data_IF_658375115076
#
_entry.id   IF_658375115076
#
_cell.length_a   1.000
_cell.length_b   1.000
_cell.length_c   1.000
_cell.angle_alpha   90.00
_cell.angle_beta   90.00
_cell.angle_gamma   90.00
#
_symmetry.space_group_name_H-M   'P 1'
#
loop_
_entity.id
_entity.type
_entity.pdbx_description
1 polymer ?
#
# COMPACT_ATOMS: atom_id res chain seq x y z
N UNK A 1 -15.00 -20.45 -3.59
CA UNK A 1 -16.02 -19.31 -3.15
C UNK A 1 -16.68 -18.71 -4.40
N UNK A 2 -17.66 -18.68 -3.57
CA UNK A 2 -18.76 -18.01 -4.98
C UNK A 2 -18.66 -16.28 -4.52
N UNK A 3 -18.05 -15.68 -5.49
CA UNK A 3 -17.52 -14.64 -5.17
C UNK A 3 -18.76 -13.63 -5.63
N UNK A 4 -19.92 -13.73 -6.23
CA UNK A 4 -20.70 -13.09 -7.02
C UNK A 4 -21.80 -13.01 -5.94
N UNK A 5 -22.15 -14.36 -4.98
CA UNK A 5 -23.12 -13.85 -3.81
C UNK A 5 -22.10 -13.45 -3.00
N UNK A 6 -20.95 -12.87 -3.03
CA UNK A 6 -20.59 -11.99 -1.78
C UNK A 6 -20.40 -10.65 -2.07
N UNK A 7 -20.54 -10.19 -3.68
CA UNK A 7 -20.10 -9.31 -4.04
C UNK A 7 -19.34 -8.73 -4.18
N UNK A 8 -17.42 -9.77 -4.84
CA UNK A 8 -16.80 -9.04 -4.95
C UNK A 8 -16.33 -8.01 -5.33
N UNK A 9 -15.57 -7.07 -5.40
CA UNK A 9 -15.09 -6.03 -6.50
C UNK A 9 -14.00 -5.47 -5.91
N UNK A 10 -13.21 -5.71 -7.31
CA UNK A 10 -11.65 -5.78 -7.08
C UNK A 10 -10.94 -4.48 -8.15
N UNK A 11 -10.03 -3.70 -8.03
CA UNK A 11 -9.91 -2.62 -8.41
C UNK A 11 -8.52 -2.74 -8.74
N UNK A 12 -7.44 -2.49 -10.08
CA UNK A 12 -6.22 -2.49 -10.17
C UNK A 12 -5.77 -1.62 -10.55
N UNK A 13 -4.28 -0.82 -9.25
CA UNK A 13 -3.75 0.24 -9.65
C UNK A 13 -2.54 -0.20 -9.89
N UNK A 14 -1.86 -0.07 -11.30
CA UNK A 14 -0.25 -0.28 -12.14
C UNK A 14 0.60 0.69 -11.74
N UNK A 15 1.40 1.13 -11.40
CA UNK A 15 2.33 1.99 -11.63
C UNK A 15 3.51 1.39 -12.52
N UNK A 16 3.94 2.28 -13.65
CA UNK A 16 5.31 1.28 -14.13
C UNK A 16 6.45 2.52 -14.60
N UNK A 17 7.13 2.50 -14.49
CA UNK A 17 8.20 3.22 -15.07
C UNK A 17 8.51 2.95 -16.40
N UNK A 18 8.67 4.19 -17.13
CA UNK A 18 9.05 4.63 -18.51
C UNK A 18 10.76 4.64 -18.68
N UNK A 19 10.56 4.59 -20.06
CA UNK A 19 12.38 3.99 -20.14
C UNK A 19 12.88 5.37 -21.05
N UNK A 20 12.70 6.70 -20.61
CA UNK A 20 13.25 7.71 -20.88
C UNK A 20 14.32 8.20 -21.34
N UNK A 21 14.91 9.15 -21.91
CA UNK A 21 16.31 9.36 -21.32
C UNK A 21 16.72 9.97 -20.19
N UNK A 22 15.70 11.29 -19.91
CA UNK A 22 15.91 11.99 -18.66
C UNK A 22 14.30 11.53 -17.74
N UNK A 23 14.81 12.19 -16.66
CA UNK A 23 13.17 12.26 -15.74
C UNK A 23 12.42 13.31 -15.95
N UNK A 24 11.09 13.33 -15.44
CA UNK A 24 10.23 13.62 -15.62
C UNK A 24 10.10 15.15 -15.35
N UNK A 25 11.10 16.11 -14.58
CA UNK A 25 10.67 17.29 -14.30
C UNK A 25 12.51 17.82 -14.55
N UNK A 26 13.36 16.74 -15.00
CA UNK A 26 14.71 17.52 -14.87
C UNK A 26 15.08 16.69 -15.82
N UNK A 27 16.77 16.96 -16.31
CA UNK A 27 17.24 16.06 -17.20
C UNK A 27 18.77 15.45 -16.96
N UNK A 28 18.04 15.07 -15.48
CA UNK A 28 19.03 13.70 -15.13
C UNK A 28 18.56 12.76 -15.63
N UNK A 29 19.69 11.37 -16.20
CA UNK A 29 19.57 10.28 -16.54
C UNK A 29 18.06 9.30 -16.14
N UNK A 30 17.54 8.40 -16.68
CA UNK A 30 16.89 7.44 -15.53
C UNK A 30 17.65 6.64 -15.14
N UNK A 31 18.77 6.31 -14.92
CA UNK A 31 19.77 5.05 -14.22
C UNK A 31 19.50 5.35 -12.68
N UNK A 32 19.40 3.76 -12.38
CA UNK A 32 19.61 3.43 -10.77
C UNK A 32 21.18 3.55 -10.66
N UNK A 33 21.68 3.48 -9.42
CA UNK A 33 23.04 3.62 -8.81
C UNK A 33 23.36 3.10 -7.81
N UNK A 34 24.54 2.45 -7.70
CA UNK A 34 24.95 1.72 -5.84
C UNK A 34 24.66 2.76 -5.28
N UNK A 35 24.46 2.57 -4.06
CA UNK A 35 24.14 3.52 -2.72
C UNK A 35 25.83 3.85 -2.50
N UNK A 36 26.63 3.00 -2.72
CA UNK A 36 28.18 3.15 -2.26
C UNK A 36 28.70 4.25 -3.23
N UNK A 37 28.38 4.14 -4.44
CA UNK A 37 28.90 4.97 -5.34
C UNK A 37 28.00 7.01 -4.82
N UNK A 38 27.43 7.10 -4.29
CA UNK A 38 26.99 8.32 -3.26
C UNK A 38 28.06 9.15 -3.23
N UNK A 39 28.02 10.54 -3.55
CA UNK A 39 29.37 11.33 -3.62
C UNK A 39 28.94 12.52 -2.77
N UNK A 40 27.48 12.77 -2.54
CA UNK A 40 26.81 13.79 -1.68
C UNK A 40 25.81 13.40 -0.50
N UNK A 41 25.65 14.05 0.80
CA UNK A 41 24.53 13.52 1.46
C UNK A 41 23.77 14.93 1.58
N UNK A 42 22.96 14.67 1.88
CA UNK A 42 21.80 16.06 2.99
C UNK A 42 20.79 15.52 3.87
N UNK A 43 20.16 16.21 4.80
CA UNK A 43 19.18 15.63 5.61
C UNK A 43 18.17 16.57 5.43
N UNK A 44 16.87 16.38 5.05
CA UNK A 44 15.32 17.37 5.69
C UNK A 44 14.70 16.52 7.16
N UNK A 45 14.08 17.64 7.29
CA UNK A 45 12.47 17.15 7.83
C UNK A 45 11.50 18.05 7.10
N UNK A 46 10.45 17.38 7.05
CA UNK A 46 9.44 17.02 6.79
C UNK A 46 8.09 17.59 7.53
N UNK A 47 7.57 18.60 7.42
CA UNK A 47 6.40 19.55 8.16
C UNK A 47 5.11 19.24 7.62
N UNK A 48 3.95 18.42 8.19
CA UNK A 48 2.89 18.64 7.82
C UNK A 48 2.29 19.99 7.69
N UNK A 49 1.75 20.70 6.41
CA UNK A 49 1.12 22.08 6.89
C UNK A 49 -0.77 21.51 7.01
N UNK A 50 -1.56 22.47 7.30
CA UNK A 50 -2.46 22.28 7.29
C UNK A 50 -3.02 22.38 5.92
N UNK A 51 -4.21 21.69 4.72
CA UNK A 51 -4.97 21.99 4.22
C UNK A 51 -5.03 23.50 3.74
N UNK A 52 -5.50 23.70 2.66
CA UNK A 52 -6.02 25.37 2.32
C UNK A 52 -7.81 25.56 2.82
N UNK A 53 -8.01 24.29 3.01
CA UNK A 53 -9.59 24.11 3.89
C UNK A 53 -9.67 23.73 5.33
N UNK A 54 -7.87 24.14 6.16
CA UNK A 54 -8.14 23.61 7.35
C UNK A 54 -8.25 22.38 7.44
N UNK A 55 -8.44 21.14 6.79
CA UNK A 55 -8.72 19.97 7.39
C UNK A 55 -7.21 19.15 7.12
N UNK A 56 -6.94 18.27 8.40
CA UNK A 56 -5.55 17.76 8.59
C UNK A 56 -6.18 16.07 8.03
N UNK A 57 -4.90 15.45 7.26
CA UNK A 57 -5.35 14.40 7.05
C UNK A 57 -4.89 12.98 8.45
N UNK A 58 -5.28 12.40 8.61
CA UNK A 58 -5.36 11.19 9.44
C UNK A 58 -4.17 10.58 9.03
N UNK A 59 -3.90 10.05 7.85
CA UNK A 59 -2.84 9.07 8.10
C UNK A 59 -1.26 9.94 7.68
N UNK A 60 -1.64 11.60 7.21
CA UNK A 60 -0.56 12.08 7.63
C UNK A 60 -0.47 12.29 9.01
N UNK A 61 -0.94 13.00 10.02
CA UNK A 61 -0.81 13.20 11.26
C UNK A 61 -0.20 11.91 11.89
N UNK A 62 -0.53 10.87 11.73
CA UNK A 62 0.01 9.26 12.19
C UNK A 62 1.70 9.26 11.48
N UNK A 63 1.90 9.76 10.61
CA UNK A 63 3.31 9.89 10.30
C UNK A 63 4.16 10.96 10.81
N UNK A 64 3.40 11.75 10.78
CA UNK A 64 3.96 13.54 11.38
C UNK A 64 4.49 12.79 12.55
N UNK A 65 3.40 12.33 13.46
CA UNK A 65 3.72 11.85 14.85
C UNK A 65 5.03 10.99 14.93
N UNK A 66 5.73 10.38 13.66
CA UNK A 66 6.67 9.81 14.08
C UNK A 66 8.13 10.60 13.79
N UNK A 67 7.95 12.35 13.48
CA UNK A 67 9.11 13.09 13.25
C UNK A 67 10.19 12.49 12.70
N UNK A 68 10.35 11.96 11.35
CA UNK A 68 11.75 11.18 10.80
C UNK A 68 13.04 11.98 10.64
N UNK A 69 14.10 11.55 10.97
CA UNK A 69 15.27 12.54 10.06
C UNK A 69 15.06 12.00 8.07
N UNK A 70 15.12 12.56 7.28
CA UNK A 70 15.19 11.45 6.14
C UNK A 70 16.47 12.26 5.88
N UNK A 71 17.51 11.15 5.35
CA UNK A 71 18.78 11.23 4.48
C UNK A 71 19.03 11.09 3.19
N UNK A 72 19.32 11.92 2.51
CA UNK A 72 19.35 11.64 1.14
C UNK A 72 20.75 11.41 0.54
N UNK A 73 20.89 10.41 -0.53
CA UNK A 73 21.90 9.92 -1.22
C UNK A 73 22.03 10.63 -2.21
N UNK A 74 22.97 11.36 -2.67
CA UNK A 74 22.81 12.10 -4.38
C UNK A 74 23.88 11.59 -4.95
N UNK A 75 24.59 12.09 -6.16
CA UNK A 75 25.33 11.73 -7.08
C UNK A 75 25.63 12.49 -8.18
N UNK A 76 26.52 11.98 -8.78
CA UNK A 76 27.08 12.64 -10.02
C UNK A 76 25.56 13.13 -10.95
N UNK A 77 24.58 12.40 -10.86
CA UNK A 77 24.12 12.10 -12.04
C UNK A 77 22.53 12.35 -11.09
N UNK A 78 22.65 13.30 -10.07
CA UNK A 78 21.18 13.65 -9.23
C UNK A 78 21.27 15.46 -9.43
N UNK A 79 20.61 16.41 -9.84
CA UNK A 79 20.49 17.40 -10.04
C UNK A 79 20.06 18.15 -8.18
N UNK A 80 19.88 19.85 -8.85
CA UNK A 80 19.36 20.76 -7.68
C UNK A 80 17.70 20.68 -7.88
N UNK A 81 16.73 19.92 -8.77
CA UNK A 81 15.47 19.73 -8.87
C UNK A 81 15.20 18.53 -7.52
N UNK A 82 15.97 17.44 -7.84
CA UNK A 82 15.96 16.74 -6.98
C UNK A 82 16.14 16.72 -5.72
N UNK A 83 16.93 17.32 -5.56
CA UNK A 83 17.41 18.08 -3.90
C UNK A 83 16.05 18.96 -3.51
N UNK A 84 15.33 19.50 -4.38
CA UNK A 84 13.92 20.42 -3.90
C UNK A 84 15.15 21.44 -3.70
N UNK A 85 16.26 22.30 -4.38
CA UNK A 85 17.01 23.60 -4.15
C UNK A 85 16.87 24.11 -5.84
N UNK A 86 16.13 23.96 -6.49
CA UNK A 86 15.75 24.26 -8.12
C UNK A 86 14.62 24.21 -8.56
N UNK A 87 13.58 25.01 -8.84
CA UNK A 87 12.24 24.49 -9.68
C UNK A 87 12.47 23.69 -10.44
N UNK A 88 11.34 22.95 -10.33
CA UNK A 88 11.09 22.11 -11.81
C UNK A 88 11.36 22.44 -13.12
N UNK A 89 11.99 21.38 -14.07
CA UNK A 89 11.72 21.56 -15.88
C UNK A 89 9.86 21.19 -15.98
N UNK A 90 9.86 21.98 -17.25
CA UNK A 90 8.74 21.63 -18.05
C UNK A 90 8.60 20.12 -18.36
N UNK A 91 7.32 19.43 -18.61
CA UNK A 91 7.02 17.79 -18.43
C UNK A 91 7.70 17.95 -19.35
N UNK A 92 8.00 16.19 -19.30
CA UNK A 92 9.40 15.50 -20.29
C UNK A 92 8.54 15.33 -21.19
N UNK A 93 8.40 15.64 -22.64
CA UNK A 93 7.99 15.14 -23.93
C UNK A 93 7.87 13.80 -24.45
N UNK A 94 8.47 13.60 -24.06
CA UNK A 94 9.10 11.54 -24.37
C UNK A 94 8.35 10.98 -23.43
N UNK A 95 8.08 11.63 -22.27
CA UNK A 95 7.40 10.73 -21.62
C UNK A 95 6.05 11.13 -21.87
N UNK A 96 5.72 12.24 -22.27
CA UNK A 96 4.30 12.35 -22.42
C UNK A 96 3.87 11.93 -23.99
N UNK A 97 4.53 11.22 -24.94
CA UNK A 97 4.38 10.87 -26.03
C UNK A 97 3.88 8.78 -25.87
N UNK A 98 4.55 8.37 -24.58
CA UNK A 98 5.14 7.17 -24.15
C UNK A 98 3.53 7.02 -24.15
N UNK A 99 3.11 8.00 -22.82
CA UNK A 99 1.96 7.66 -21.86
C UNK A 99 0.58 8.29 -22.93
N UNK A 100 0.87 8.73 -24.31
CA UNK A 100 -0.35 8.58 -24.94
C UNK A 100 -0.03 7.58 -25.69
N UNK A 101 0.97 6.92 -26.41
CA UNK A 101 0.59 6.17 -26.76
C UNK A 101 -0.34 4.98 -26.09
N UNK A 102 0.29 4.91 -24.90
CA UNK A 102 -0.13 3.69 -23.72
C UNK A 102 -1.68 3.77 -23.82
N UNK A 103 -2.33 5.22 -23.85
CA UNK A 103 -3.78 5.74 -23.27
C UNK A 103 -4.33 4.91 -24.47
N UNK A 104 -3.52 5.29 -25.98
CA UNK A 104 -4.47 4.46 -27.62
C UNK A 104 -4.57 3.23 -27.08
N UNK A 105 -3.61 2.71 -26.69
CA UNK A 105 -3.50 0.99 -26.48
C UNK A 105 -3.92 0.44 -25.89
N UNK A 106 -5.09 1.72 -24.56
CA UNK A 106 -5.57 0.92 -23.65
C UNK A 106 -7.39 2.04 -23.85
N UNK A 107 -7.68 2.42 -24.98
CA UNK A 107 -9.07 2.97 -25.66
C UNK A 107 -8.90 3.47 -25.32
N UNK A 108 -8.56 4.90 -24.52
CA UNK A 108 -8.74 6.03 -23.43
C UNK A 108 -9.40 7.52 -24.30
N UNK A 109 -9.74 8.06 -23.60
CA UNK A 109 -9.81 9.55 -24.03
C UNK A 109 -8.57 10.83 -23.56
N UNK A 110 -7.72 10.90 -24.16
CA UNK A 110 -6.88 11.74 -23.91
C UNK A 110 -7.50 13.28 -23.98
N UNK A 111 -6.76 13.37 -22.69
CA UNK A 111 -7.33 15.12 -22.13
C UNK A 111 -6.55 16.55 -23.29
N UNK A 112 -7.42 17.71 -22.70
CA UNK A 112 -7.05 18.36 -24.14
C UNK A 112 -5.81 19.20 -23.54
N UNK A 113 -5.88 19.28 -22.43
CA UNK A 113 -4.48 20.03 -21.27
C UNK A 113 -4.19 19.41 -20.16
N UNK A 114 -2.97 19.01 -20.24
CA UNK A 114 -2.36 18.53 -18.67
C UNK A 114 -1.84 19.29 -18.25
N UNK A 115 -2.24 19.00 -16.59
CA UNK A 115 -2.14 19.69 -15.90
C UNK A 115 -1.53 19.26 -14.82
N UNK A 116 -0.43 19.51 -14.55
CA UNK A 116 0.51 18.94 -12.65
C UNK A 116 -0.26 19.26 -11.56
N UNK A 117 -0.23 18.22 -10.84
CA UNK A 117 -0.70 18.52 -9.68
C UNK A 117 -0.15 18.30 -8.89
N UNK A 118 0.40 18.68 -7.32
CA UNK A 118 1.34 18.30 -6.27
C UNK A 118 0.35 17.11 -5.37
N UNK A 119 0.52 16.32 -5.08
CA UNK A 119 -0.16 14.84 -4.51
C UNK A 119 0.75 14.87 -3.31
N UNK A 120 0.81 15.46 -1.90
CA UNK A 120 1.48 15.26 -0.47
C UNK A 120 1.91 13.82 -0.14
N UNK A 121 2.86 13.98 0.19
CA UNK A 121 4.10 12.65 0.02
C UNK A 121 4.54 13.16 1.25
N UNK A 122 4.55 12.81 2.65
CA UNK A 122 5.46 13.36 3.69
C UNK A 122 6.18 11.75 4.46
N UNK A 123 5.88 10.84 3.80
CA UNK A 123 7.31 10.01 4.19
C UNK A 123 8.44 9.82 4.27
N UNK A 124 8.96 11.00 3.36
CA UNK A 124 10.44 11.31 2.83
C UNK A 124 10.55 10.80 1.84
N UNK A 125 10.05 10.09 0.47
CA UNK A 125 10.21 9.25 -0.39
C UNK A 125 9.83 10.36 -1.45
N UNK A 126 9.75 11.62 -0.86
CA UNK A 126 9.98 12.77 -1.95
C UNK A 126 10.52 14.00 -1.51
N UNK A 127 11.36 14.41 -1.69
CA UNK A 127 12.40 15.72 -1.37
C UNK A 127 11.68 16.74 -0.91
N UNK A 128 10.99 17.10 -1.81
CA UNK A 128 9.70 18.21 -2.26
C UNK A 128 8.55 17.84 -0.70
N UNK A 129 7.91 17.03 -0.33
CA UNK A 129 7.24 16.38 0.81
C UNK A 129 5.64 16.55 -0.42
N UNK A 130 5.65 16.60 -1.31
CA UNK A 130 4.68 15.87 -2.27
C UNK A 130 5.56 14.87 -3.75
N UNK A 131 4.14 14.67 -4.09
CA UNK A 131 4.67 14.22 -5.75
C UNK A 131 3.89 14.50 -6.57
N UNK A 132 4.73 15.08 -7.66
CA UNK A 132 3.90 15.49 -8.91
C UNK A 132 3.43 14.38 -9.56
N UNK A 133 1.79 14.57 -10.13
CA UNK A 133 1.21 13.65 -10.83
C UNK A 133 0.19 14.41 -11.77
N UNK A 134 0.23 14.56 -12.81
CA UNK A 134 -0.30 14.80 -13.89
C UNK A 134 -1.97 13.92 -14.99
N UNK A 135 -2.77 14.17 -14.87
CA UNK A 135 -3.93 13.36 -15.61
C UNK A 135 -3.92 13.93 -17.01
N UNK A 136 -3.62 12.83 -17.56
CA UNK A 136 -3.51 12.17 -19.15
C UNK A 136 -4.10 11.74 -19.39
N UNK A 137 -5.20 10.64 -19.16
CA UNK A 137 -6.78 9.83 -20.25
C UNK A 137 -7.43 9.11 -18.94
N UNK A 138 -8.82 9.69 -19.60
CA UNK A 138 -9.65 8.50 -18.86
C UNK A 138 -10.68 8.19 -19.47
N UNK A 139 -11.58 6.83 -19.26
CA UNK A 139 -12.72 6.38 -20.04
C UNK A 139 -11.76 5.34 -20.85
N UNK A 140 -11.46 4.49 -20.02
CA UNK A 140 -11.01 3.28 -21.21
C UNK A 140 -11.13 2.04 -21.38
N UNK A 141 -10.92 1.48 -21.47
CA UNK A 141 -10.94 -0.33 -21.15
C UNK A 141 -10.04 -1.14 -22.26
N UNK A 142 -10.11 -2.93 -21.78
CA UNK A 142 -9.43 -3.52 -22.15
C UNK A 142 -10.66 -4.66 -22.15
N UNK A 143 -10.39 -5.54 -23.28
CA UNK A 143 -10.92 -7.05 -22.97
C UNK A 143 -10.22 -7.94 -22.57
N UNK A 144 -10.53 -8.58 -21.54
CA UNK A 144 -10.46 -9.96 -21.20
C UNK A 144 -11.34 -11.29 -20.78
N UNK A 145 -10.96 -12.46 -21.53
CA UNK A 145 -11.76 -13.59 -21.89
C UNK A 145 -12.91 -13.01 -22.45
N UNK A 146 -13.06 -11.94 -23.09
CA UNK A 146 -14.56 -11.45 -23.55
C UNK A 146 -15.16 -10.87 -23.41
N UNK A 147 -14.83 -10.59 -21.55
CA UNK A 147 -15.25 -9.36 -20.96
C UNK A 147 -14.35 -8.16 -20.52
N UNK A 148 -14.89 -6.62 -20.94
CA UNK A 148 -14.82 -5.82 -21.18
C UNK A 148 -14.35 -5.04 -19.26
N UNK A 149 -13.32 -4.55 -19.24
CA UNK A 149 -12.86 -4.30 -18.17
C UNK A 149 -12.57 -2.51 -18.03
N UNK A 150 -13.02 -1.83 -17.69
CA UNK A 150 -13.37 -0.56 -17.47
C UNK A 150 -11.32 0.56 -16.96
N UNK A 151 -10.90 1.04 -17.34
CA UNK A 151 -9.75 2.02 -16.95
C UNK A 151 -10.01 3.03 -16.79
N UNK A 152 -10.32 3.62 -15.49
CA UNK A 152 -10.55 4.95 -15.57
C UNK A 152 -9.79 6.07 -15.42
N UNK A 153 -8.90 5.81 -14.94
CA UNK A 153 -7.53 6.91 -15.05
C UNK A 153 -6.11 6.65 -15.76
N UNK A 154 -5.69 7.09 -16.11
CA UNK A 154 -4.36 6.91 -16.70
C UNK A 154 -3.51 8.52 -16.18
N UNK A 155 -2.79 8.38 -15.14
CA UNK A 155 -1.97 9.45 -15.23
C UNK A 155 -0.14 9.59 -15.32
N UNK A 156 0.40 10.43 -15.27
CA UNK A 156 2.30 10.73 -15.28
C UNK A 156 2.44 11.35 -14.39
N UNK A 157 3.17 10.61 -13.67
CA UNK A 157 4.25 10.71 -12.33
C UNK A 157 5.32 10.83 -11.85
N UNK A 158 6.02 11.80 -10.94
CA UNK A 158 7.39 11.21 -10.48
C UNK A 158 7.54 10.27 -9.61
N UNK A 159 8.26 9.24 -10.14
CA UNK A 159 8.97 7.80 -9.33
C UNK A 159 9.30 8.23 -7.89
N UNK A 160 9.14 7.94 -6.73
CA UNK A 160 9.90 8.66 -5.32
C UNK A 160 10.79 7.70 -5.10
N UNK A 161 12.01 8.33 -4.40
CA UNK A 161 13.39 7.76 -3.79
C UNK A 161 13.43 6.42 -3.57
N UNK A 162 14.38 5.69 -3.93
CA UNK A 162 14.61 4.68 -3.51
C UNK A 162 15.00 4.54 -1.44
N UNK A 163 13.96 3.71 -1.29
CA UNK A 163 14.32 3.20 0.49
C UNK A 163 15.63 2.23 0.82
N UNK A 164 16.59 3.19 1.36
CA UNK A 164 17.68 2.36 1.23
C UNK A 164 17.83 1.55 2.78
N UNK A 165 17.48 2.37 3.95
CA UNK A 165 18.02 2.02 5.08
C UNK A 165 16.60 2.69 6.32
N UNK A 166 16.23 1.63 7.31
CA UNK A 166 15.17 2.77 8.01
C UNK A 166 15.76 2.36 9.76
N UNK A 167 16.37 3.62 9.93
CA UNK A 167 17.28 3.24 11.60
C UNK A 167 15.72 3.80 12.41
N UNK A 168 16.33 3.62 13.89
CA UNK A 168 15.20 3.90 15.05
C UNK A 168 14.62 5.53 14.76
N UNK A 169 15.34 6.27 14.42
CA UNK A 169 14.71 7.62 13.92
C UNK A 169 14.99 8.54 12.79
N UNK A 170 16.17 7.47 12.13
CA UNK A 170 16.49 8.30 10.60
C UNK A 170 15.70 6.91 9.60
N UNK A 171 15.35 8.07 8.19
CA UNK A 171 15.44 6.89 7.22
C UNK A 171 16.19 7.71 5.84
N UNK A 172 17.24 6.75 5.71
CA UNK A 172 18.30 6.74 4.43
C UNK A 172 17.18 6.02 2.73
N UNK A 173 17.34 7.54 1.96
CA UNK A 173 17.08 7.56 0.67
C UNK A 173 17.95 7.62 -0.27
N UNK A 174 18.22 7.19 -1.64
CA UNK A 174 18.74 7.35 -2.60
C UNK A 174 17.91 8.15 -3.34
N UNK A 175 18.47 9.20 -4.17
CA UNK A 175 17.73 10.32 -5.49
C UNK A 175 17.97 9.71 -6.42
N UNK A 176 18.85 8.65 -6.49
CA UNK A 176 19.15 8.26 -8.11
C UNK A 176 17.15 7.52 -9.00
N UNK A 177 16.52 7.28 -7.92
CA UNK A 177 15.33 6.93 -8.51
C UNK A 177 13.84 7.95 -8.81
N UNK A 178 14.35 8.69 -7.65
CA UNK A 178 13.48 10.23 -7.82
C UNK A 178 12.98 10.55 -9.49
N UNK A 179 11.47 10.93 -9.57
CA UNK A 179 11.59 11.74 -10.74
C UNK A 179 11.73 10.89 -11.99
N UNK A 180 12.51 9.16 -12.03
CA UNK A 180 11.94 9.08 -13.18
C UNK A 180 10.39 8.63 -13.38
N UNK A 181 10.34 8.67 -14.97
CA UNK A 181 8.67 8.90 -15.28
C UNK A 181 7.96 7.59 -14.81
N UNK A 182 6.49 7.45 -14.50
CA UNK A 182 5.79 6.76 -13.78
C UNK A 182 4.38 6.74 -14.76
N UNK A 183 3.92 5.90 -15.34
CA UNK A 183 2.23 5.74 -15.49
C UNK A 183 1.54 5.01 -14.50
N UNK A 184 0.82 6.03 -14.39
CA UNK A 184 -0.41 5.44 -12.76
C UNK A 184 -1.52 4.98 -13.95
N UNK A 185 -2.07 3.80 -13.64
CA UNK A 185 -3.37 3.34 -14.63
C UNK A 185 -4.44 2.36 -13.10
N UNK A 186 -5.35 3.05 -13.82
CA UNK A 186 -6.13 2.60 -12.48
C UNK A 186 -7.86 1.62 -13.13
N UNK A 187 -7.70 1.03 -12.85
CA UNK A 187 -9.01 0.21 -13.16
C UNK A 187 -10.05 0.48 -12.99
N UNK A 188 -11.60 0.30 -13.40
CA UNK A 188 -12.85 0.63 -12.54
C UNK A 188 -12.87 -0.78 -11.78
N UNK A 189 -14.06 -0.82 -10.89
CA UNK A 189 -13.91 -1.74 -9.97
C UNK A 189 -15.09 -2.99 -10.68
N UNK A 190 -14.99 -3.63 -11.53
CA UNK A 190 -15.35 -4.69 -12.45
C UNK A 190 -14.80 -5.97 -12.33
N UNK A 191 -14.00 -6.03 -11.45
CA UNK A 191 -13.23 -7.47 -11.65
C UNK A 191 -13.28 -8.17 -10.67
N UNK A 192 -14.08 -9.25 -10.49
CA UNK A 192 -15.24 -9.92 -9.31
C UNK A 192 -14.69 -11.33 -9.34
N UNK A 193 -13.89 -11.69 -10.00
CA UNK A 193 -13.37 -12.93 -9.29
C UNK A 193 -11.60 -12.85 -9.32
N UNK A 194 -11.05 -13.28 -8.29
CA UNK A 194 -9.42 -13.53 -7.72
C UNK A 194 -8.66 -13.77 -9.09
N UNK A 195 -9.00 -15.02 -9.89
CA UNK A 195 -8.41 -15.52 -11.27
C UNK A 195 -8.62 -14.18 -12.12
N UNK A 196 -9.76 -13.60 -12.04
CA UNK A 196 -10.13 -12.24 -13.53
C UNK A 196 -8.94 -10.96 -13.14
N UNK A 197 -8.38 -10.80 -11.43
CA UNK A 197 -7.45 -10.21 -11.26
C UNK A 197 -6.50 -10.17 -11.94
N UNK A 198 -5.83 -11.58 -11.97
CA UNK A 198 -4.48 -12.07 -12.11
C UNK A 198 -4.60 -11.68 -13.40
N UNK A 199 -5.79 -12.23 -14.28
CA UNK A 199 -5.57 -12.13 -15.50
C UNK A 199 -5.34 -10.95 -16.51
N UNK A 200 -6.12 -10.01 -15.58
CA UNK A 200 -6.48 -8.27 -15.76
C UNK A 200 -5.12 -7.31 -15.72
N UNK A 201 -4.25 -7.96 -14.54
CA UNK A 201 -3.06 -7.24 -14.12
C UNK A 201 -1.60 -8.26 -15.26
N UNK A 202 -1.81 -9.28 -15.92
CA UNK A 202 -1.02 -9.93 -17.05
C UNK A 202 -0.86 -9.38 -17.96
N UNK A 203 -2.70 -8.83 -18.52
CA UNK A 203 -3.19 -8.56 -20.18
C UNK A 203 -2.13 -6.80 -19.81
N UNK A 204 -2.60 -6.06 -18.77
CA UNK A 204 -1.96 -4.50 -18.38
C UNK A 204 -0.48 -5.16 -18.64
N UNK A 205 0.07 -5.53 -18.00
CA UNK A 205 1.02 -5.34 -17.67
C UNK A 205 2.26 -6.15 -19.15
N UNK A 206 1.62 -6.67 -20.30
CA UNK A 206 1.76 -7.26 -21.43
C UNK A 206 1.96 -6.03 -22.54
N UNK A 207 0.34 -5.29 -22.57
CA UNK A 207 -0.02 -4.07 -23.12
C UNK A 207 1.30 -3.19 -23.13
N UNK A 208 1.65 -2.73 -21.75
CA UNK A 208 2.74 -2.39 -20.63
C UNK A 208 3.89 -2.27 -21.63
N UNK A 209 4.39 -3.71 -21.70
CA UNK A 209 5.62 -3.95 -22.49
C UNK A 209 5.90 -4.02 -23.87
N UNK A 210 4.60 -4.06 -24.53
CA UNK A 210 4.49 -4.31 -25.76
C UNK A 210 4.46 -2.72 -26.44
N UNK A 211 4.81 -1.97 -25.95
CA UNK A 211 5.32 -0.35 -25.87
C UNK A 211 6.45 -0.12 -26.60
N UNK A 212 7.49 -1.21 -25.78
CA UNK A 212 9.10 -1.40 -25.58
C UNK A 212 9.89 -0.13 -25.27
N UNK A 213 8.91 0.96 -24.63
CA UNK A 213 9.58 2.16 -24.03
C UNK A 213 9.13 2.17 -22.66
N UNK A 214 9.14 0.87 -21.86
CA UNK A 214 8.89 0.72 -20.06
C UNK A 214 10.29 -0.23 -19.52
N UNK A 215 10.66 0.30 -18.70
CA UNK A 215 11.82 -0.42 -18.25
C UNK A 215 11.05 -1.58 -17.37
N UNK A 216 12.12 -2.23 -17.59
CA UNK A 216 12.09 -3.95 -17.29
C UNK A 216 12.79 -4.08 -15.66
N UNK A 217 12.78 -5.06 -14.93
CA UNK A 217 13.16 -5.60 -13.91
C UNK A 217 13.08 -5.44 -12.80
N UNK A 218 12.79 -5.42 -11.57
CA UNK A 218 12.59 -5.92 -10.58
C UNK A 218 12.29 -4.40 -9.78
N UNK A 219 10.96 -4.20 -9.40
CA UNK A 219 10.92 -2.56 -8.37
C UNK A 219 10.55 -1.51 -9.78
N UNK A 220 10.07 -2.14 -11.03
CA UNK A 220 10.08 -0.86 -12.27
C UNK A 220 8.57 -1.38 -12.00
N UNK A 221 7.80 -2.23 -11.96
CA UNK A 221 6.34 -1.91 -12.31
C UNK A 221 6.13 -2.49 -10.55
N UNK A 222 4.76 -1.80 -10.05
CA UNK A 222 3.87 -2.26 -8.82
C UNK A 222 3.00 -2.27 -9.19
N UNK A 223 2.18 -3.40 -7.72
CA UNK A 223 0.57 -3.05 -8.24
C UNK A 223 0.17 -2.87 -6.82
N UNK A 224 -1.00 -1.76 -7.21
CA UNK A 224 -2.25 -2.34 -5.79
C UNK A 224 -3.13 -2.47 -6.01
N UNK A 225 -4.18 -2.85 -5.25
CA UNK A 225 -5.10 -3.63 -5.27
C UNK A 225 -6.14 -3.06 -4.49
N UNK A 226 -7.75 -2.67 -4.67
CA UNK A 226 -8.63 -2.16 -3.85
C UNK A 226 -9.21 -3.29 -3.93
N UNK A 227 -9.79 -3.82 -2.87
CA UNK A 227 -10.79 -4.89 -2.66
C UNK A 227 -11.94 -4.35 -1.27
N UNK A 228 -13.41 -5.00 -2.69
CA UNK A 228 -14.37 -4.59 -1.08
C UNK A 228 -15.39 -6.03 -1.90
N UNK A 229 -15.99 -6.26 -0.25
CA UNK A 229 -16.86 -7.38 -0.22
C UNK A 229 -18.40 -6.91 -0.07
N UNK A 230 -19.77 -7.49 -0.52
CA UNK A 230 -20.94 -6.77 0.09
C UNK A 230 -21.21 -6.52 1.81
N UNK A 231 -21.02 -5.82 3.03
CA UNK A 231 -21.29 -5.61 3.91
C UNK A 231 -19.80 -5.17 4.63
N UNK A 232 -18.96 -5.56 3.58
CA UNK A 232 -17.87 -5.14 3.94
C UNK A 232 -17.11 -3.59 3.51
N UNK A 233 -15.73 -2.77 3.66
CA UNK A 233 -15.31 -2.11 3.15
C UNK A 233 -14.34 -2.07 2.36
N UNK A 234 -14.11 -0.91 1.39
CA UNK A 234 -12.87 -0.84 0.39
C UNK A 234 -11.47 -0.91 1.43
N UNK A 235 -10.63 -1.77 1.02
CA UNK A 235 -9.37 -1.72 1.50
C UNK A 235 -8.61 -1.77 0.36
N UNK A 236 -6.88 -1.29 0.73
CA UNK A 236 -6.30 -0.63 -0.27
C UNK A 236 -5.06 -1.83 0.23
N UNK A 237 -4.75 -2.80 -0.69
CA UNK A 237 -3.59 -3.67 -0.55
C UNK A 237 -2.19 -3.20 -1.65
N UNK A 238 -1.42 -2.49 -1.06
CA UNK A 238 0.00 -1.75 -2.00
C UNK A 238 0.51 -3.31 -1.39
N UNK A 239 1.85 -3.34 -2.53
CA UNK A 239 3.24 -3.47 -2.78
C UNK A 239 2.83 -4.98 -3.35
N UNK A 240 1.87 -5.63 -4.34
CA UNK A 240 1.29 -6.85 -4.33
C UNK A 240 2.57 -7.21 -5.32
N UNK A 241 3.85 -7.12 -5.44
CA UNK A 241 4.81 -8.12 -6.13
C UNK A 241 4.83 -8.85 -7.31
N UNK A 242 4.47 -9.91 -6.72
CA UNK A 242 4.28 -10.71 -8.18
C UNK A 242 2.39 -11.00 -8.07
N UNK A 243 2.70 -11.33 -9.77
CA UNK A 243 1.64 -11.32 -10.80
C UNK A 243 1.21 -12.83 -10.05
N UNK A 244 1.73 -13.64 -9.49
CA UNK A 244 1.51 -15.15 -8.70
C UNK A 244 0.33 -14.79 -7.94
N UNK A 245 0.80 -14.13 -7.30
CA UNK A 245 0.31 -14.05 -5.49
C UNK A 245 -0.88 -13.64 -5.76
N UNK A 246 -1.30 -13.26 -7.25
CA UNK A 246 -2.18 -11.89 -7.01
C UNK A 246 -3.70 -12.06 -6.59
N UNK A 247 -3.98 -13.83 -7.03
CA UNK A 247 -5.20 -14.22 -6.92
C UNK A 247 -5.60 -14.41 -5.45
N UNK A 248 -4.38 -15.36 -4.78
CA UNK A 248 -4.09 -15.57 -2.82
C UNK A 248 -4.68 -14.47 -2.75
N UNK A 249 -4.09 -13.18 -2.99
CA UNK A 249 -4.29 -11.68 -2.17
C UNK A 249 -5.33 -11.27 -1.94
N UNK A 250 -6.52 -11.52 -3.36
CA UNK A 250 -7.48 -11.28 -3.39
C UNK A 250 -8.66 -12.24 -2.72
N UNK A 251 -8.04 -13.52 -2.37
CA UNK A 251 -8.70 -14.35 -2.01
C UNK A 251 -8.84 -14.37 -0.63
N UNK A 252 -7.71 -14.15 0.34
CA UNK A 252 -7.15 -13.91 1.44
C UNK A 252 -7.84 -13.08 1.96
N UNK A 253 -7.99 -11.81 0.96
CA UNK A 253 -9.05 -10.35 1.84
C UNK A 253 -10.17 -10.93 1.76
N UNK A 254 -10.85 -11.39 0.82
CA UNK A 254 -12.41 -11.70 0.99
C UNK A 254 -12.52 -12.25 1.97
N UNK A 255 -11.71 -13.78 2.43
CA UNK A 255 -12.06 -14.40 3.89
C UNK A 255 -11.59 -13.79 4.86
N UNK A 256 -10.77 -12.73 4.78
CA UNK A 256 -10.66 -12.01 5.69
C UNK A 256 -12.01 -10.70 6.27
N UNK A 257 -12.44 -10.15 5.22
CA UNK A 257 -13.56 -9.29 4.58
C UNK A 257 -14.74 -10.33 6.00
N UNK A 258 -15.07 -11.30 5.49
CA UNK A 258 -15.78 -12.12 5.45
C UNK A 258 -15.99 -12.84 6.96
N UNK A 259 -14.86 -12.64 7.54
CA UNK A 259 -14.61 -13.08 8.90
C UNK A 259 -14.52 -12.20 10.38
N UNK A 260 -14.32 -10.98 9.46
CA UNK A 260 -14.84 -10.02 10.36
C UNK A 260 -15.82 -9.25 10.61
N UNK A 261 -16.95 -9.73 9.32
CA UNK A 261 -18.29 -9.78 9.77
C UNK A 261 -18.91 -10.26 10.79
N UNK A 262 -18.59 -11.95 10.59
CA UNK A 262 -18.89 -12.75 11.49
C UNK A 262 -18.49 -12.32 12.51
N UNK A 263 -17.71 -11.77 12.74
CA UNK A 263 -16.99 -11.75 14.12
C UNK A 263 -18.02 -10.52 14.85
N UNK A 264 -18.40 -9.52 13.98
CA UNK A 264 -19.35 -8.50 14.00
C UNK A 264 -20.44 -8.69 15.11
N UNK A 265 -21.21 -10.11 13.66
CA UNK A 265 -22.66 -10.44 14.11
C UNK A 265 -22.47 -11.07 15.70
N UNK A 266 -21.27 -12.01 15.49
CA UNK A 266 -21.13 -12.66 16.95
C UNK A 266 -21.09 -11.29 18.12
N UNK A 267 -19.85 -10.57 18.06
CA UNK A 267 -20.28 -9.58 19.44
C UNK A 267 -20.93 -9.04 19.12
N UNK A 268 -22.38 -8.73 18.25
CA UNK A 268 -23.54 -8.03 18.38
C UNK A 268 -24.07 -8.40 19.23
N UNK A 269 -24.59 -10.50 18.87
CA UNK A 269 -25.31 -11.18 19.16
C UNK A 269 -24.74 -11.17 21.22
N UNK A 270 -23.69 -11.39 21.09
CA UNK A 270 -23.32 -11.69 22.59
C UNK A 270 -23.63 -10.17 23.54
N UNK A 271 -23.94 -8.88 23.10
CA UNK A 271 -23.84 -7.51 23.24
C UNK A 271 -22.56 -7.35 23.82
N UNK A 272 -21.24 -7.52 23.19
CA UNK A 272 -20.05 -7.71 23.47
C UNK A 272 -19.57 -5.30 23.87
N UNK A 273 -18.39 -5.39 24.60
CA UNK A 273 -18.24 -4.03 24.68
C UNK A 273 -16.18 -3.92 25.17
N UNK A 274 -16.19 -2.76 24.97
CA UNK A 274 -14.45 -2.16 25.29
C UNK A 274 -14.24 -1.45 26.26
N UNK A 275 -13.97 -2.11 27.45
CA UNK A 275 -13.54 -1.37 28.39
C UNK A 275 -12.22 0.17 27.73
N UNK A 276 -12.55 1.17 28.04
CA UNK A 276 -11.21 2.00 27.55
C UNK A 276 -10.31 2.01 28.76
N UNK A 277 -10.73 1.61 29.88
CA UNK A 277 -9.37 1.63 30.67
C UNK A 277 -8.34 0.77 30.43
N UNK A 278 -6.84 1.40 30.80
CA UNK A 278 -5.87 0.06 30.40
C UNK A 278 -5.39 0.51 31.85
N UNK A 279 -5.46 -0.90 32.27
CA UNK A 279 -4.70 -1.44 33.47
C UNK A 279 -3.39 -1.89 33.59
N UNK A 280 -2.64 -1.33 34.65
CA UNK A 280 -1.45 -1.55 34.63
C UNK A 280 -0.83 -2.97 35.74
N UNK A 281 -0.73 -3.89 34.75
CA UNK A 281 -0.49 -5.55 35.12
C UNK A 281 1.11 -5.53 35.61
N UNK A 282 1.58 -4.67 35.95
CA UNK A 282 3.35 -5.03 35.76
C UNK A 282 3.26 -6.03 37.23
N UNK A 283 2.71 -5.99 38.80
CA UNK A 283 2.51 -6.87 39.28
C UNK A 283 2.65 -8.31 39.38
N UNK A 284 1.42 -8.12 38.41
CA UNK A 284 0.83 -9.68 38.11
C UNK A 284 1.98 -9.92 37.63
N UNK A 285 2.91 -9.76 36.32
CA UNK A 285 4.27 -10.41 35.80
C UNK A 285 5.23 -10.58 36.61
N UNK A 286 5.17 -10.12 38.05
CA UNK A 286 6.11 -10.14 38.36
C UNK A 286 7.67 -11.04 38.47
N UNK A 287 7.19 -12.19 38.90
CA UNK A 287 7.71 -13.16 38.80
C UNK A 287 7.13 -14.08 37.76
N UNK A 288 6.86 -13.83 36.10
CA UNK A 288 6.52 -14.58 34.88
C UNK A 288 7.82 -15.19 34.38
N UNK A 289 8.02 -16.31 33.93
CA UNK A 289 9.07 -17.12 33.20
C UNK A 289 8.81 -16.30 31.47
N UNK A 290 8.26 -15.40 31.29
CA UNK A 290 8.00 -14.82 30.03
C UNK A 290 9.28 -14.22 30.05
N UNK A 291 10.23 -14.39 28.63
CA UNK A 291 11.04 -13.62 28.13
C UNK A 291 11.22 -12.39 28.00
N UNK A 292 9.55 -12.35 27.39
CA UNK A 292 9.41 -10.80 26.36
C UNK A 292 8.74 -9.77 27.66
N UNK A 293 8.23 -10.33 28.27
CA UNK A 293 7.76 -9.73 29.74
C UNK A 293 8.34 -9.31 30.55
N UNK A 294 9.55 -10.08 30.78
CA UNK A 294 10.80 -10.01 31.91
C UNK A 294 11.59 -8.64 31.62
N UNK A 295 11.89 -8.47 30.46
CA UNK A 295 12.96 -7.28 29.49
C UNK A 295 11.55 -5.90 29.58
N UNK A 296 10.65 -6.02 29.52
CA UNK A 296 9.40 -4.99 29.59
C UNK A 296 9.37 -4.08 30.75
N UNK A 297 9.12 -2.67 30.39
CA UNK A 297 9.63 -1.87 31.98
C UNK A 297 8.17 -1.19 32.63
N UNK A 298 7.08 -1.80 31.65
CA UNK A 298 5.81 -1.61 31.89
C UNK A 298 4.91 -2.87 31.05
N UNK A 299 3.73 -3.05 31.72
CA UNK A 299 3.14 -4.41 31.47
C UNK A 299 1.49 -3.83 31.46
N UNK A 300 0.54 -3.22 30.60
CA UNK A 300 -0.31 -3.06 30.13
C UNK A 300 -1.24 -3.55 29.64
N UNK A 301 -2.85 -3.85 30.08
CA UNK A 301 -3.93 -4.34 29.60
C UNK A 301 -5.02 -3.89 29.38
N UNK A 302 -6.17 -4.35 28.30
CA UNK A 302 -7.05 -3.51 28.13
C UNK A 302 -8.03 -5.04 28.66
N UNK A 303 -9.15 -4.68 28.69
CA UNK A 303 -10.44 -5.40 28.87
C UNK A 303 -11.45 -5.92 27.69
N UNK A 304 -11.40 -6.23 26.94
CA UNK A 304 -12.71 -7.04 26.06
C UNK A 304 -13.62 -7.54 26.44
N UNK A 305 -14.60 -7.14 26.23
CA UNK A 305 -15.63 -7.85 27.22
C UNK A 305 -17.04 -8.53 26.32
N UNK A 306 -16.91 -9.75 26.59
CA UNK A 306 -17.50 -11.38 25.65
C UNK A 306 -17.09 -11.19 24.43
N UNK A 307 -15.53 -10.95 24.55
CA UNK A 307 -14.44 -11.29 23.30
C UNK A 307 -13.92 -12.62 23.53
N UNK A 308 -13.66 -13.41 24.34
CA UNK A 308 -13.56 -14.61 24.49
C UNK A 308 -13.87 -15.68 23.29
N UNK A 309 -12.37 -16.44 22.78
CA UNK A 309 -12.81 -17.41 21.68
C UNK A 309 -12.44 -16.47 20.27
N UNK A 310 -12.85 -14.99 20.36
CA UNK A 310 -12.84 -14.08 19.03
C UNK A 310 -11.38 -13.82 18.58
N UNK A 311 -10.70 -13.32 19.58
CA UNK A 311 -9.51 -12.91 19.61
C UNK A 311 -8.21 -13.76 18.47
N UNK A 312 -8.29 -14.90 19.32
CA UNK A 312 -7.63 -16.23 18.73
C UNK A 312 -8.20 -16.80 17.23
N UNK A 313 -9.64 -16.46 16.55
CA UNK A 313 -10.05 -16.76 15.93
C UNK A 313 -9.80 -16.48 14.81
N UNK A 314 -9.13 -17.66 13.58
CA UNK A 314 -8.89 -17.06 12.60
C UNK A 314 -9.12 -16.03 11.29
N UNK A 315 -8.79 -15.09 10.69
CA UNK A 315 -9.05 -14.69 9.76
C UNK A 315 -8.49 -14.47 8.65
N UNK A 316 -7.62 -14.84 8.29
CA UNK A 316 -6.85 -15.30 7.07
C UNK A 316 -6.06 -16.66 7.40
N UNK A 317 -5.72 -17.20 6.96
CA UNK A 317 -4.67 -17.95 6.73
C UNK A 317 -3.19 -18.22 7.76
N UNK A 318 -3.18 -18.77 8.75
CA UNK A 318 -2.53 -18.65 9.90
C UNK A 318 -2.29 -17.21 10.63
N UNK A 319 -3.54 -15.96 10.17
CA UNK A 319 -3.93 -15.17 10.92
C UNK A 319 -5.30 -14.87 11.75
N UNK A 320 -4.79 -13.84 13.21
CA UNK A 320 -5.99 -14.18 13.60
C UNK A 320 -6.39 -12.70 14.18
N UNK A 321 -7.54 -12.39 14.36
CA UNK A 321 -8.11 -11.11 15.43
C UNK A 321 -6.76 -10.27 16.17
N UNK A 322 -6.65 -11.21 16.74
CA UNK A 322 -5.21 -11.00 17.64
C UNK A 322 -3.99 -10.59 16.90
N UNK A 323 -4.01 -11.48 15.53
CA UNK A 323 -2.53 -10.57 14.89
C UNK A 323 -3.11 -9.31 14.14
N UNK A 324 -4.09 -8.76 14.31
CA UNK A 324 -4.87 -7.29 13.77
C UNK A 324 -4.11 -6.47 14.89
N UNK A 325 -4.40 -7.32 16.23
CA UNK A 325 -4.05 -6.29 17.50
C UNK A 325 -2.74 -6.01 17.48
N UNK A 326 -2.27 -6.90 17.10
CA UNK A 326 0.02 -7.28 17.05
C UNK A 326 0.37 -6.17 15.82
N UNK A 327 -0.04 -6.29 14.76
CA UNK A 327 -0.37 -5.25 13.81
C UNK A 327 0.57 -4.17 14.54
N UNK A 328 -0.81 -3.64 14.76
CA UNK A 328 -1.03 -1.99 15.35
C UNK A 328 -0.10 -1.94 16.66
N UNK A 329 -0.03 -2.66 17.77
CA UNK A 329 1.26 -2.63 18.65
C UNK A 329 2.50 -2.66 17.90
N UNK A 330 2.95 -3.10 16.94
CA UNK A 330 4.22 -3.53 16.11
C UNK A 330 4.42 -1.64 15.43
N UNK A 331 4.00 -1.04 15.29
CA UNK A 331 3.29 0.23 14.88
C UNK A 331 4.06 1.51 15.80
N UNK A 332 3.53 0.94 16.89
CA UNK A 332 4.45 2.03 18.09
C UNK A 332 5.63 1.11 18.74
N UNK A 333 6.51 0.19 17.74
CA UNK A 333 7.78 -0.10 18.92
C UNK A 333 7.52 -1.32 19.37
N UNK A 334 6.39 -2.21 19.56
CA UNK A 334 6.51 -3.08 20.64
C UNK A 334 6.92 -4.46 19.53
N UNK A 335 7.37 -5.50 20.38
CA UNK A 335 7.47 -6.71 19.49
C UNK A 335 6.10 -7.58 19.43
N UNK A 336 4.57 -7.42 19.78
CA UNK A 336 3.42 -7.35 19.59
C UNK A 336 2.59 -7.50 20.91
N UNK A 337 1.71 -8.81 20.79
CA UNK A 337 0.72 -8.33 21.83
C UNK A 337 0.26 -9.60 22.76
N UNK A 338 -0.11 -10.03 23.69
CA UNK A 338 -0.56 -11.44 24.25
C UNK A 338 -1.79 -11.05 24.62
N UNK A 339 -2.66 -11.92 24.25
CA UNK A 339 -4.33 -12.28 25.05
C UNK A 339 -4.87 -13.81 25.40
N UNK A 340 -5.69 -13.48 26.35
CA UNK A 340 -6.22 -14.53 26.83
C UNK A 340 -6.39 -16.00 25.85
N UNK A 341 -7.04 -15.81 24.77
CA UNK A 341 -7.32 -16.89 24.09
C UNK A 341 -6.05 -17.57 23.31
N UNK A 342 -4.77 -17.32 23.86
CA UNK A 342 -3.75 -17.71 23.82
C UNK A 342 -2.68 -18.34 24.70
N UNK A 343 -3.52 -17.85 25.92
CA UNK A 343 -2.92 -18.23 27.38
C UNK A 343 -3.33 -19.26 27.88
N UNK A 344 -3.25 -19.92 28.48
CA UNK A 344 -1.66 -19.69 29.30
C UNK A 344 -0.55 -20.78 28.16
N UNK A 345 0.27 -19.72 27.95
CA UNK A 345 1.67 -19.81 26.86
C UNK A 345 2.61 -19.19 26.93
N UNK A 346 4.02 -19.38 26.35
CA UNK A 346 5.08 -18.17 26.20
C UNK A 346 5.69 -17.86 27.22
N UNK A 347 6.09 -18.38 28.88
CA UNK A 347 6.11 -18.88 29.82
C UNK A 347 5.33 -17.84 30.86
N UNK A 348 3.77 -18.05 30.41
CA UNK A 348 3.08 -17.53 31.19
C UNK A 348 2.49 -18.34 32.16
N UNK A 349 2.13 -18.54 33.23
CA UNK A 349 1.67 -19.65 34.10
C UNK A 349 -0.06 -19.31 34.06
N UNK A 350 -0.78 -20.19 34.30
CA UNK A 350 -2.05 -20.87 34.52
C UNK A 350 -2.48 -19.77 36.18
N UNK A 351 -1.19 -19.52 36.98
CA UNK A 351 -2.31 -18.82 38.00
C UNK A 351 -1.53 -17.15 37.84
N UNK A 352 -0.52 -16.41 36.56
CA UNK A 352 -0.40 -15.53 36.34
C UNK A 352 -1.91 -15.41 35.34
N UNK A 353 -2.32 -16.03 34.80
CA UNK A 353 -3.64 -15.96 34.14
C UNK A 353 -4.82 -15.84 34.82
N UNK A 354 -5.20 -16.04 35.83
CA UNK A 354 -5.79 -16.52 37.31
C UNK A 354 -5.94 -15.31 37.35
N UNK A 355 -4.63 -14.62 38.23
CA UNK A 355 -4.54 -13.33 39.07
C UNK A 355 -4.59 -12.02 37.60
N UNK A 356 -4.40 -12.05 36.63
CA UNK A 356 -4.36 -11.29 35.29
C UNK A 356 -6.06 -11.03 35.52
N UNK A 357 -6.97 -12.16 35.69
CA UNK A 357 -8.74 -11.94 35.03
C UNK A 357 -8.86 -11.02 36.24
N UNK A 358 -8.66 -11.80 37.75
CA UNK A 358 -8.97 -11.13 38.78
C UNK A 358 -8.26 -9.52 38.78
N UNK A 359 -7.47 -8.99 38.59
CA UNK A 359 -6.76 -7.56 38.44
C UNK A 359 -7.63 -6.92 37.60
N UNK A 360 -8.24 -7.49 36.30
CA UNK A 360 -8.68 -7.26 35.09
C UNK A 360 -10.46 -6.87 35.45
N UNK A 361 -10.79 -7.47 36.56
CA UNK A 361 -12.26 -8.22 36.79
C UNK A 361 -12.69 -9.10 35.36
N UNK A 362 -12.16 -9.23 34.75
CA UNK A 362 -12.55 -10.10 33.84
C UNK A 362 -13.40 -11.55 33.95
N UNK A 363 -14.35 -11.86 33.21
CA UNK A 363 -14.99 -13.17 33.54
C UNK A 363 -14.44 -14.24 32.46
N UNK A 364 -15.41 -15.10 32.44
CA UNK A 364 -15.13 -16.63 31.49
C UNK A 364 -15.12 -15.86 30.06
N UNK A 365 -16.00 -15.31 29.89
CA UNK A 365 -16.33 -14.90 28.28
C UNK A 365 -15.67 -13.60 28.20
N UNK A 366 -15.25 -12.46 29.35
CA UNK A 366 -14.27 -11.59 28.81
C UNK A 366 -12.98 -12.02 27.88
N UNK A 367 -12.23 -11.36 27.50
CA UNK A 367 -10.83 -11.22 26.70
C UNK A 367 -10.27 -10.26 27.18
N UNK A 368 -8.96 -10.41 27.97
CA UNK A 368 -7.37 -9.39 27.99
C UNK A 368 -6.62 -9.74 27.03
N UNK A 369 -6.24 -8.22 26.29
CA UNK A 369 -5.05 -8.05 25.32
C UNK A 369 -3.80 -7.39 26.37
N UNK A 370 -2.72 -8.24 26.29
CA UNK A 370 -1.99 -7.52 27.16
C UNK A 370 -0.44 -6.85 26.32
N UNK A 371 0.27 -5.83 26.24
CA UNK A 371 0.86 -5.26 25.73
C UNK A 371 2.35 -5.12 26.61
N UNK A 372 3.76 -5.21 26.22
CA UNK A 372 4.80 -4.98 26.96
C UNK A 372 5.64 -4.15 26.57
N UNK A 373 6.57 -2.98 27.23
CA UNK A 373 7.46 -2.67 26.77
C UNK A 373 7.72 -1.28 28.06
N UNK A 374 8.12 -0.01 26.69
CA UNK A 374 8.23 0.99 27.48
C UNK A 374 6.62 1.91 27.67
N UNK A 375 6.31 2.59 28.83
CA UNK A 375 5.12 2.97 29.25
C UNK A 375 4.09 3.28 27.73
N UNK A 376 4.44 5.20 27.51
CA UNK A 376 4.05 5.91 26.51
C UNK A 376 3.97 5.16 25.10
N UNK A 377 4.40 4.00 24.54
CA UNK A 377 4.40 3.54 23.72
C UNK A 377 3.42 2.31 24.12
N UNK A 378 3.42 1.77 24.86
CA UNK A 378 2.34 0.39 25.76
C UNK A 378 0.80 1.38 25.70
N UNK A 379 0.77 2.39 26.19
CA UNK A 379 -0.61 3.37 26.43
C UNK A 379 -0.90 3.48 25.11
N UNK A 380 -0.21 4.23 24.32
CA UNK A 380 -0.25 4.67 22.73
C UNK A 380 -0.69 3.44 22.32
N UNK A 381 -0.11 2.10 21.85
CA UNK A 381 -0.74 1.17 21.16
C UNK A 381 -1.91 0.62 21.80
N UNK A 382 -1.85 0.32 23.46
CA UNK A 382 -3.46 -0.22 24.21
C UNK A 382 -4.65 0.92 23.51
N UNK A 383 -4.87 2.21 23.57
CA UNK A 383 -5.46 3.23 22.84
C UNK A 383 -5.96 2.88 21.53
N UNK A 384 -4.76 2.88 20.99
CA UNK A 384 -5.46 2.35 19.03
C UNK A 384 -6.16 0.91 19.13
N UNK A 385 -5.52 -0.35 20.12
CA UNK A 385 -5.93 -1.46 20.08
C UNK A 385 -8.00 -0.98 20.51
N UNK A 386 -7.91 -0.31 21.29
CA UNK A 386 -9.09 -0.16 21.95
C UNK A 386 -9.99 0.33 20.63
N UNK A 387 -9.70 1.23 19.96
CA UNK A 387 -10.28 1.83 18.85
C UNK A 387 -10.50 0.81 17.35
N UNK A 388 -9.50 -0.14 17.52
CA UNK A 388 -9.50 -1.28 16.70
C UNK A 388 -11.07 -2.36 17.20
N UNK A 389 -10.77 -2.80 18.33
CA UNK A 389 -12.23 -3.63 18.90
C UNK A 389 -12.99 -2.65 19.19
N UNK A 390 -13.55 -1.60 19.48
CA UNK A 390 -14.96 -1.18 19.26
C UNK A 390 -14.92 -0.71 17.47
N UNK A 391 -14.12 -0.98 16.84
CA UNK A 391 -14.21 -0.85 15.05
C UNK A 391 -14.98 -2.15 15.05
N UNK A 392 -14.64 -3.16 15.50
CA UNK A 392 -15.33 -4.78 15.48
C UNK A 392 -16.60 -5.03 15.33
N UNK A 393 -17.34 -3.95 16.34
CA UNK A 393 -18.89 -3.84 16.06
C UNK A 393 -19.80 -3.28 14.92
N UNK A 394 -18.74 -2.51 14.06
CA UNK A 394 -19.04 -1.80 12.69
C UNK A 394 -18.97 -3.11 11.47
N UNK A 395 -17.64 -3.84 11.91
CA UNK A 395 -17.67 -4.64 10.98
C UNK A 395 -15.67 -4.71 10.22
N UNK A 396 -15.75 -4.16 8.57
CA UNK A 396 -14.80 -4.10 8.01
C UNK A 396 -13.91 -2.99 8.00
N UNK A 397 -13.23 -2.74 9.04
CA UNK A 397 -12.54 -1.01 8.53
C UNK A 397 -11.83 -0.63 7.38
N UNK A 398 -12.02 0.68 7.15
CA UNK A 398 -11.42 1.14 5.65
C UNK A 398 -9.60 1.43 6.69
N UNK A 399 -8.68 0.74 5.29
CA UNK A 399 -7.54 1.02 5.40
C UNK A 399 -6.27 0.78 4.78
N UNK A 400 -5.34 1.11 4.36
CA UNK A 400 -4.54 0.81 3.70
C UNK A 400 -3.47 -0.76 4.21
N UNK A 401 -2.96 -1.33 3.53
CA UNK A 401 -2.38 -2.86 3.98
C UNK A 401 -1.61 -2.95 3.13
N UNK A 402 -0.60 -3.75 3.52
CA UNK A 402 0.83 -4.31 2.86
C UNK A 402 0.33 -5.96 2.84
N UNK A 403 0.52 -5.77 1.44
CA UNK A 403 0.39 -7.68 0.94
C UNK A 403 2.16 -8.10 1.65
N UNK A 404 2.07 -9.51 1.90
CA UNK A 404 2.93 -10.42 2.37
C UNK A 404 3.14 -11.30 1.45
N UNK A 405 4.06 -12.20 1.44
CA UNK A 405 5.26 -13.39 0.87
C UNK A 405 4.31 -14.23 0.52
N UNK A 406 2.94 -14.44 1.42
CA UNK A 406 2.26 -15.86 1.37
C UNK A 406 1.00 -15.63 0.96
N UNK A 407 0.78 -14.39 0.87
CA UNK A 407 -1.19 -13.69 -0.16
C UNK A 407 -1.53 -12.92 0.96
N UNK A 408 -1.35 -13.54 2.49
CA UNK A 408 -1.93 -12.50 3.64
C UNK A 408 -1.41 -11.02 3.67
N UNK A 409 -2.11 -10.19 4.18
CA UNK A 409 -2.29 -9.01 4.44
C UNK A 409 -1.86 -8.36 5.48
N UNK A 410 -0.93 -7.67 5.78
CA UNK A 410 -0.88 -6.59 7.42
C UNK A 410 -1.41 -5.26 7.14
N UNK A 411 -1.92 -4.59 8.58
CA UNK A 411 -2.27 -3.81 8.36
C UNK A 411 -1.15 -2.50 8.26
N UNK A 412 -1.20 -1.47 7.40
CA UNK A 412 -0.23 -0.50 6.95
C UNK A 412 -0.14 1.20 7.67
N UNK A 413 -1.81 1.42 7.45
CA UNK A 413 -2.52 2.50 7.70
C UNK A 413 -3.13 3.36 7.47
N UNK A 414 -4.53 4.11 7.60
CA UNK A 414 -5.75 4.42 7.21
C UNK A 414 -5.98 4.40 6.02
N UNK A 415 -6.87 3.99 5.07
CA UNK A 415 -6.91 4.97 4.10
C UNK A 415 -6.79 6.17 4.47
N UNK A 416 -5.86 7.32 3.24
CA UNK A 416 -5.65 8.45 2.82
C UNK A 416 -7.00 9.08 2.74
N UNK A 417 -7.11 10.21 2.93
CA UNK A 417 -7.83 10.97 2.46
C UNK A 417 -8.35 11.70 1.19
N UNK A 418 -9.35 12.08 0.80
CA UNK A 418 -9.28 12.77 -1.03
C UNK A 418 -8.42 14.10 -1.01
N UNK A 419 -8.52 15.19 0.22
CA UNK A 419 -7.89 15.82 0.18
C UNK A 419 -6.27 16.39 0.34
N UNK A 420 -5.71 15.95 -0.74
CA UNK A 420 -4.23 15.45 -0.84
C UNK A 420 -3.41 16.34 -1.99
N UNK A 421 -4.10 17.04 -2.51
CA UNK A 421 -3.74 17.29 -4.04
C UNK A 421 -4.06 19.04 -4.13
N UNK A 422 -3.21 19.59 -4.84
CA UNK A 422 -3.35 20.86 -5.31
C UNK A 422 -2.59 21.49 -6.20
N UNK A 423 -2.02 22.52 -7.23
CA UNK A 423 -1.57 22.72 -8.27
C UNK A 423 -0.45 22.63 -8.28
N UNK A 424 0.73 22.47 -9.27
CA UNK A 424 1.76 22.72 -9.41
C UNK A 424 2.43 23.61 -10.13
N UNK A 425 2.46 24.66 -9.66
CA UNK A 425 2.25 26.01 -9.98
C UNK A 425 3.65 26.63 -11.35
N UNK A 426 4.82 25.70 -10.46
CA UNK A 426 6.26 25.96 -11.04
C UNK A 426 6.30 25.12 -12.66
N UNK A 427 5.61 24.15 -13.12
CA UNK A 427 5.33 23.58 -14.48
C UNK A 427 4.23 24.33 -15.39
N UNK A 428 4.10 24.71 -16.14
CA UNK A 428 3.42 25.36 -16.96
C UNK A 428 2.74 23.90 -17.67
N UNK A 429 1.26 24.28 -17.68
CA UNK A 429 0.49 22.92 -18.56
C UNK A 429 0.84 22.83 -20.20
N UNK A 430 0.09 21.71 -20.28
CA UNK A 430 0.55 20.88 -21.60
C UNK A 430 -0.75 20.73 -22.72
N UNK A 431 -0.96 22.22 -23.38
CA UNK A 431 -1.74 21.67 -24.60
C UNK A 431 -0.94 20.14 -25.21
N UNK A 432 -2.15 19.39 -25.23
CA UNK A 432 -2.16 17.83 -26.40
C UNK A 432 -2.48 18.39 -28.02
N UNK A 433 -1.88 18.43 -28.62
CA UNK A 433 -1.93 18.56 -30.36
C UNK A 433 -1.91 17.68 -30.93
N UNK A 434 -2.27 17.30 -32.59
CA UNK A 434 -3.30 16.32 -32.86
C UNK A 434 -1.80 15.84 -33.37
N UNK A 435 -0.51 16.74 -33.87
CA UNK A 435 0.90 16.00 -33.56
C UNK A 435 0.90 14.79 -32.50
N UNK A 436 1.07 15.22 -31.62
CA UNK A 436 1.24 14.33 -30.44
C UNK A 436 0.03 13.06 -30.29
N UNK A 437 -1.10 13.54 -30.61
CA UNK A 437 -2.33 12.74 -31.19
C UNK A 437 -1.76 11.57 -32.28
N UNK A 438 -1.13 11.88 -32.81
CA UNK A 438 -0.82 11.13 -34.26
C UNK A 438 0.56 9.88 -33.81
N UNK A 439 0.83 9.58 -32.56
CA UNK A 439 1.49 8.77 -32.26
C UNK A 439 1.17 7.01 -32.48
N UNK A 440 1.98 6.53 -33.42
CA UNK A 440 2.07 5.20 -33.55
C UNK A 440 1.75 4.25 -32.30
N UNK A 441 0.48 2.99 -32.44
CA UNK A 441 0.23 2.24 -31.85
C UNK A 441 1.96 0.97 -32.18
N UNK A 442 2.05 0.15 -31.29
CA UNK A 442 2.70 -0.84 -31.76
C UNK A 442 1.96 -2.21 -31.71
N UNK A 443 2.17 -3.30 -32.26
CA UNK A 443 1.39 -4.71 -32.53
C UNK A 443 1.69 -5.16 -30.88
N UNK A 444 0.57 -5.58 -30.28
CA UNK A 444 0.41 -6.52 -29.26
C UNK A 444 1.42 -7.26 -29.18
N UNK A 445 2.28 -8.10 -28.09
CA UNK A 445 3.45 -9.09 -28.11
C UNK A 445 2.56 -10.42 -28.24
N UNK A 446 0.88 -10.14 -27.76
CA UNK A 446 0.37 -11.58 -28.16
C UNK A 446 0.12 -11.65 -29.82
N UNK A 447 -0.41 -10.51 -30.63
CA UNK A 447 -0.37 -10.56 -32.13
C UNK A 447 0.71 -10.64 -32.79
N UNK A 448 1.75 -10.28 -32.12
CA UNK A 448 3.11 -10.93 -32.79
C UNK A 448 3.43 -12.11 -32.79
N UNK A 449 3.05 -12.64 -31.41
CA UNK A 449 3.16 -14.26 -31.41
C UNK A 449 2.25 -14.92 -32.11
N UNK A 450 1.07 -14.68 -32.35
CA UNK A 450 0.30 -15.22 -33.44
C UNK A 450 0.75 -15.36 -34.87
N UNK A 451 1.08 -13.81 -35.31
CA UNK A 451 1.82 -13.57 -36.82
C UNK A 451 2.94 -14.59 -36.70
N UNK A 452 3.79 -14.30 -35.67
CA UNK A 452 4.81 -15.33 -35.79
C UNK A 452 4.61 -17.21 -36.16
N UNK A 453 3.26 -17.67 -35.35
CA UNK A 453 3.04 -18.85 -35.11
C UNK A 453 2.59 -19.03 -36.90
N UNK A 454 1.80 -18.41 -36.98
CA UNK A 454 0.88 -18.42 -38.70
C UNK A 454 1.65 -17.94 -39.94
N UNK A 455 3.00 -16.90 -39.92
CA UNK A 455 3.58 -16.65 -41.10
C UNK A 455 4.61 -16.90 -41.62
N UNK A 456 5.26 -17.59 -40.18
CA UNK A 456 7.12 -17.77 -39.65
C UNK A 456 6.80 -19.65 -39.76
N UNK A 457 5.29 -19.72 -39.45
CA UNK A 457 5.58 -21.80 -38.64
C UNK A 457 6.02 -21.84 -37.62
N UNK A 458 6.59 -21.07 -36.77
CA UNK A 458 6.98 -21.30 -35.16
C UNK A 458 6.34 -22.03 -34.68
N UNK A 459 6.89 -22.66 -33.70
CA UNK A 459 6.20 -23.31 -32.43
C UNK A 459 6.00 -22.43 -31.43
N UNK A 460 5.13 -22.57 -30.73
CA UNK A 460 4.03 -21.32 -29.64
C UNK A 460 5.33 -20.56 -28.92
N UNK A 461 6.05 -21.98 -28.20
CA UNK A 461 6.64 -21.61 -27.34
C UNK A 461 7.84 -20.41 -27.91
N UNK A 462 8.56 -20.85 -29.34
CA UNK A 462 9.62 -20.25 -30.00
C UNK A 462 9.16 -19.06 -30.39
N UNK A 463 7.96 -18.67 -30.54
CA UNK A 463 6.91 -17.43 -31.19
C UNK A 463 6.87 -16.46 -30.01
N UNK A 464 6.67 -17.20 -28.62
CA UNK A 464 6.60 -16.63 -27.42
C UNK A 464 8.24 -15.72 -27.09
N UNK A 465 9.29 -16.45 -27.08
CA UNK A 465 10.53 -15.81 -26.77
C UNK A 465 10.85 -14.83 -27.53
N UNK A 466 10.54 -14.99 -28.99
CA UNK A 466 11.21 -13.84 -30.30
C UNK A 466 10.14 -12.39 -29.93
N UNK A 467 8.61 -12.82 -29.51
CA UNK A 467 7.85 -11.43 -29.24
C UNK A 467 7.77 -10.56 -28.02
N UNK A 468 8.26 -11.22 -26.96
CA UNK A 468 8.39 -10.61 -26.00
C UNK A 468 10.07 -9.99 -25.87
#
# INVERSE_FOLDING_TARGET
MDYESVGLKVGIEIHQQLDTKNKLFCYCPTIQRDVEESNFEFFRYLRSKRSEIGEIDRAAEEEVARSKKFIYKAYDTTCLVEADEEPPRELNREALQIAIQIAKMLNMKVVDEVDVMRKIVIDGSNTTGFQRTALLAFDGFIDVNGERIGIDTLCVEEEACRRIEDRKNEVVYSLDRLGIPLVEIGTSADIKTPLQAKKVAAKLGMILRSTGKVKRGLGTIRQDVNISIRDGTRVEIKGVQSLDILDKVVEYEVIRQKSLIEIREELRKREAAVNRTIFNLSNVFKHTESKVIKKAKFVGGILLKRFEGLIGREIQPGRRLGTEFADIARMFGLGGIFHTDELPAYGISEEEVDELRKTTKADDRDAVVIAAGERVRVENALRRIIQRAEYCFFGVPEETRKANEDGTTSYLRPLPGAARMYPETDVPAVKVTEEMLSVETPELIEDRMKRYVKDYGLSEDLARVIAD
#
